data_IF_237598103364
#
_entry.id   IF_237598103364
#
_cell.length_a   1.000
_cell.length_b   1.000
_cell.length_c   1.000
_cell.angle_alpha   90.00
_cell.angle_beta   90.00
_cell.angle_gamma   90.00
#
_symmetry.space_group_name_H-M   'P 1'
#
loop_
_entity.id
_entity.type
_entity.pdbx_description
1 polymer ?
#
# COMPACT_ATOMS: atom_id res chain seq x y z
N UNK A 1 10.90 46.13 5.97
CA UNK A 1 10.73 45.04 6.48
C UNK A 1 9.07 44.72 6.57
N UNK A 2 8.79 44.22 5.19
CA UNK A 2 7.31 43.22 5.32
C UNK A 2 7.33 42.06 5.15
N UNK A 3 6.93 41.66 6.15
CA UNK A 3 6.15 40.41 6.96
C UNK A 3 5.56 39.82 5.66
N UNK A 4 6.36 39.22 4.70
CA UNK A 4 5.63 38.12 3.99
C UNK A 4 4.99 37.22 5.18
N UNK A 5 3.97 37.03 4.84
CA UNK A 5 2.88 36.09 5.50
C UNK A 5 3.35 35.41 4.27
N UNK A 6 3.88 33.83 4.48
CA UNK A 6 4.07 32.63 3.54
C UNK A 6 2.54 31.99 3.86
N UNK A 7 1.41 32.52 2.42
CA UNK A 7 0.41 31.46 2.38
C UNK A 7 0.28 30.09 3.07
N UNK A 8 0.12 29.41 3.83
CA UNK A 8 0.10 28.23 4.09
C UNK A 8 -0.62 27.58 2.88
N UNK A 9 -0.07 26.53 2.73
CA UNK A 9 -0.24 26.09 1.56
C UNK A 9 -1.31 24.97 1.55
N UNK A 10 -1.55 24.28 2.68
CA UNK A 10 -3.00 23.45 2.63
C UNK A 10 -3.94 24.42 3.98
N UNK A 11 -4.47 25.27 4.16
CA UNK A 11 -4.74 26.05 5.62
C UNK A 11 -5.96 24.94 6.23
N UNK A 12 -6.59 23.93 5.32
CA UNK A 12 -7.74 23.04 5.72
C UNK A 12 -6.85 22.19 6.83
N UNK A 13 -5.22 21.61 6.08
CA UNK A 13 -4.80 20.62 6.32
C UNK A 13 -4.25 20.92 7.99
N UNK A 14 -5.01 21.05 8.84
CA UNK A 14 -4.64 21.57 10.52
C UNK A 14 -4.82 20.26 11.36
N UNK A 15 -4.07 20.26 12.87
CA UNK A 15 -4.34 18.92 13.44
C UNK A 15 -5.89 19.24 14.26
N UNK A 16 -5.98 20.42 14.30
CA UNK A 16 -7.51 20.85 14.92
C UNK A 16 -8.70 20.00 14.12
N UNK A 17 -8.33 19.48 12.78
CA UNK A 17 -9.66 18.83 11.59
C UNK A 17 -9.19 17.44 11.97
N UNK A 18 -8.28 16.98 12.41
CA UNK A 18 -7.84 15.55 12.78
C UNK A 18 -7.82 14.60 13.64
N UNK A 19 -8.22 13.66 14.19
CA UNK A 19 -8.63 12.17 13.08
C UNK A 19 -9.70 12.99 12.34
N UNK A 20 -9.92 12.23 11.22
CA UNK A 20 -11.66 11.83 10.84
C UNK A 20 -12.15 10.85 11.22
N UNK A 21 -13.58 10.95 11.33
CA UNK A 21 -14.00 10.11 11.50
C UNK A 21 -15.37 9.92 10.72
N UNK A 22 -15.39 10.41 10.03
CA UNK A 22 -16.70 9.98 9.24
C UNK A 22 -16.24 10.15 7.85
N UNK A 23 -15.02 9.52 7.70
CA UNK A 23 -14.43 8.99 6.18
C UNK A 23 -14.28 8.07 6.49
N UNK A 24 -14.79 6.57 5.36
CA UNK A 24 -14.50 5.26 5.63
C UNK A 24 -14.78 4.27 6.29
N UNK A 25 -15.44 3.31 6.48
CA UNK A 25 -16.18 2.07 6.79
C UNK A 25 -15.53 1.14 7.70
N UNK A 26 -15.99 0.29 8.77
CA UNK A 26 -15.70 -0.73 9.31
C UNK A 26 -15.73 -1.81 9.70
N UNK A 27 -15.88 -2.76 9.09
CA UNK A 27 -15.95 -4.17 10.08
C UNK A 27 -15.96 -4.70 11.14
N UNK A 28 -16.41 -5.03 11.92
CA UNK A 28 -15.99 -6.16 13.42
C UNK A 28 -15.37 -7.44 12.91
N UNK A 29 -14.53 -7.85 13.61
CA UNK A 29 -13.87 -8.63 12.94
C UNK A 29 -14.41 -9.86 14.35
N UNK A 30 -14.18 -11.24 14.21
CA UNK A 30 -14.46 -12.36 15.42
C UNK A 30 -14.29 -12.65 16.57
N UNK A 31 -12.83 -11.89 16.62
CA UNK A 31 -12.06 -11.08 17.68
C UNK A 31 -12.70 -9.62 18.71
N UNK A 32 -13.75 -9.17 18.14
CA UNK A 32 -13.89 -8.27 18.18
C UNK A 32 -13.20 -6.82 18.24
N UNK A 33 -12.05 -6.98 17.40
CA UNK A 33 -11.23 -5.87 16.82
C UNK A 33 -11.93 -5.00 15.62
N UNK A 34 -12.14 -3.74 15.15
CA UNK A 34 -12.52 -3.20 14.00
C UNK A 34 -11.31 -3.27 12.60
N UNK A 35 -11.59 -3.52 11.67
CA UNK A 35 -10.79 -3.38 10.58
C UNK A 35 -11.19 -2.35 9.96
N UNK A 36 -10.77 -0.56 9.48
CA UNK A 36 -11.15 -0.70 8.83
C UNK A 36 -10.54 0.22 7.75
N UNK A 37 -11.82 0.48 6.53
CA UNK A 37 -11.33 0.42 5.04
C UNK A 37 -11.91 1.44 4.39
N UNK A 38 -11.58 2.04 3.69
CA UNK A 38 -12.44 2.92 2.54
C UNK A 38 -12.40 2.49 1.00
N UNK A 39 -13.77 2.34 0.98
CA UNK A 39 -14.22 1.44 -1.14
C UNK A 39 -14.33 2.64 -1.78
N UNK A 40 -13.97 2.27 -2.98
CA UNK A 40 -14.30 3.06 -4.62
C UNK A 40 -14.78 2.42 -5.30
N UNK A 41 -15.60 2.68 -6.08
CA UNK A 41 -15.90 2.37 -7.35
C UNK A 41 -16.14 3.32 -8.22
N UNK A 42 -15.31 2.48 -9.88
CA UNK A 42 -14.50 3.66 -11.05
C UNK A 42 -14.81 2.39 -11.71
N UNK A 43 -15.22 2.80 -13.26
CA UNK A 43 -14.75 2.12 -14.70
C UNK A 43 -13.37 2.69 -14.42
N UNK A 44 -12.35 1.50 -14.96
CA UNK A 44 -11.15 1.84 -15.82
C UNK A 44 -11.49 1.26 -17.15
N UNK A 45 -10.57 2.13 -17.95
CA UNK A 45 -10.67 1.70 -19.36
C UNK A 45 -9.27 1.03 -19.60
N UNK A 46 -9.06 0.15 -19.99
CA UNK A 46 -8.13 -0.92 -20.28
C UNK A 46 -6.86 -0.26 -20.91
N UNK A 47 -5.65 -0.06 -21.21
CA UNK A 47 -4.63 0.05 -21.42
C UNK A 47 -4.13 -0.83 -23.03
N UNK A 48 -4.98 -1.81 -23.11
CA UNK A 48 -5.13 -3.15 -24.06
C UNK A 48 -6.39 -3.03 -24.73
N UNK A 49 -6.54 -2.43 -25.68
CA UNK A 49 -8.00 -2.25 -26.69
C UNK A 49 -8.26 -3.73 -27.43
N UNK A 50 -7.40 -4.76 -27.02
CA UNK A 50 -7.56 -6.10 -27.74
C UNK A 50 -8.75 -7.00 -27.30
N UNK A 51 -8.68 -7.08 -25.65
CA UNK A 51 -9.92 -7.32 -24.74
C UNK A 51 -10.80 -6.91 -24.24
N UNK A 52 -11.88 -7.94 -24.41
CA UNK A 52 -13.33 -6.67 -23.55
C UNK A 52 -13.51 -7.51 -22.77
N UNK A 53 -13.64 -6.50 -21.29
CA UNK A 53 -14.17 -6.76 -19.74
C UNK A 53 -15.45 -6.35 -19.28
N UNK A 54 -16.12 -5.95 -20.47
CA UNK A 54 -17.48 -5.08 -20.62
C UNK A 54 -18.57 -6.08 -19.27
N UNK A 55 -18.97 -5.40 -18.70
CA UNK A 55 -19.51 -5.82 -17.79
C UNK A 55 -19.56 -7.03 -16.21
N UNK A 56 -18.04 -6.79 -16.31
CA UNK A 56 -17.40 -7.39 -15.24
C UNK A 56 -16.92 -6.33 -14.23
N UNK A 57 -17.29 -7.25 -12.91
CA UNK A 57 -16.75 -6.32 -11.85
C UNK A 57 -15.62 -6.79 -10.63
N UNK A 58 -14.36 -6.50 -10.76
CA UNK A 58 -13.00 -6.88 -10.31
C UNK A 58 -13.33 -6.45 -8.99
N UNK A 59 -12.75 -6.99 -7.90
CA UNK A 59 -12.41 -6.48 -6.96
C UNK A 59 -11.15 -6.28 -6.49
N UNK A 60 -10.51 -5.31 -6.09
CA UNK A 60 -8.89 -4.89 -6.19
C UNK A 60 -9.48 -4.82 -4.28
N UNK A 61 -8.33 -5.49 -3.48
CA UNK A 61 -7.84 -5.00 -2.21
C UNK A 61 -6.31 -4.38 -2.24
N UNK A 62 -6.29 -2.88 -1.55
CA UNK A 62 -4.90 -2.03 -1.48
C UNK A 62 -4.71 -2.10 0.24
N UNK A 63 -3.31 -2.32 0.11
CA UNK A 63 -2.46 -2.03 1.76
C UNK A 63 -1.36 -1.36 1.35
N UNK A 64 -2.13 0.31 2.07
CA UNK A 64 -1.26 1.27 1.62
C UNK A 64 -0.17 0.88 2.71
N UNK A 65 1.09 1.43 2.26
CA UNK A 65 2.29 2.20 3.06
C UNK A 65 2.63 2.86 4.37
N UNK A 66 3.46 3.37 4.58
CA UNK A 66 3.76 4.61 5.82
C UNK A 66 4.26 5.57 5.66
N UNK A 67 3.57 7.31 5.75
CA UNK A 67 2.40 7.13 6.31
C UNK A 67 1.70 6.74 5.62
N UNK A 68 0.26 6.18 5.79
CA UNK A 68 -0.72 5.84 4.73
C UNK A 68 -1.95 5.13 5.52
N UNK A 69 -3.11 5.63 5.49
CA UNK A 69 -4.45 5.46 5.86
C UNK A 69 -5.30 4.63 4.71
N UNK A 70 -6.53 5.15 4.95
CA UNK A 70 -7.75 4.59 3.60
C UNK A 70 -7.78 5.91 2.87
N UNK A 71 -6.93 6.75 3.22
CA UNK A 71 -7.23 7.99 2.14
C UNK A 71 -5.78 7.56 1.12
N UNK A 72 -5.02 6.54 1.07
CA UNK A 72 -4.14 6.48 -0.15
C UNK A 72 -4.33 5.38 -1.16
N UNK A 73 -4.94 6.72 -2.05
CA UNK A 73 -5.62 6.27 -3.23
C UNK A 73 -4.93 7.23 -4.68
N UNK A 74 -4.99 6.50 -5.76
CA UNK A 74 -4.54 7.47 -7.03
C UNK A 74 -5.70 8.74 -7.10
N UNK A 75 -4.90 9.53 -7.26
CA UNK A 75 -5.36 10.92 -7.39
C UNK A 75 -6.57 11.05 -8.43
N UNK A 76 -6.20 10.39 -9.18
CA UNK A 76 -7.69 9.97 -10.31
C UNK A 76 -8.94 10.13 -10.29
N UNK A 77 -8.86 8.79 -8.60
CA UNK A 77 -10.02 8.40 -8.05
C UNK A 77 -10.54 9.81 -7.34
N UNK A 78 -9.71 10.55 -7.26
CA UNK A 78 -10.41 11.95 -6.40
C UNK A 78 -11.25 13.18 -7.03
N UNK A 79 -11.21 12.67 -8.83
CA UNK A 79 -12.16 13.51 -9.30
C UNK A 79 -13.62 13.58 -9.21
N UNK A 80 -14.58 14.52 -9.38
CA UNK A 80 -15.91 14.76 -9.32
C UNK A 80 -16.80 13.65 -10.84
N UNK A 81 -15.74 13.61 -11.65
CA UNK A 81 -16.35 12.77 -12.80
C UNK A 81 -15.99 11.86 -12.75
N UNK A 82 -15.66 10.41 -11.52
CA UNK A 82 -15.56 9.07 -11.56
C UNK A 82 -17.29 9.24 -10.40
N UNK A 83 -17.67 10.18 -9.81
CA UNK A 83 -18.84 10.00 -9.10
C UNK A 83 -20.02 10.36 -10.17
N UNK A 84 -20.25 10.66 -11.39
CA UNK A 84 -21.04 10.99 -12.67
C UNK A 84 -20.83 9.98 -13.68
N UNK A 85 -19.97 9.00 -13.76
CA UNK A 85 -19.91 8.42 -14.92
C UNK A 85 -20.90 6.86 -14.58
N UNK A 86 -21.02 6.01 -13.18
CA UNK A 86 -21.27 5.28 -12.79
C UNK A 86 -22.46 4.89 -13.19
N UNK A 87 -23.29 6.00 -14.10
CA UNK A 87 -25.03 6.04 -14.49
C UNK A 87 -25.05 6.45 -15.74
N UNK A 88 -23.92 6.36 -16.47
CA UNK A 88 -23.81 6.85 -17.72
C UNK A 88 -24.39 5.80 -18.71
N UNK A 89 -24.70 6.32 -19.92
CA UNK A 89 -24.52 4.97 -21.00
C UNK A 89 -23.49 4.86 -21.64
N UNK A 90 -22.29 5.45 -21.48
CA UNK A 90 -21.07 5.14 -21.66
C UNK A 90 -20.57 4.06 -21.08
N UNK A 91 -21.23 3.47 -20.33
CA UNK A 91 -20.56 2.43 -19.60
C UNK A 91 -20.47 1.47 -20.61
N UNK A 92 -20.72 0.86 -22.06
CA UNK A 92 -20.80 -0.31 -22.78
C UNK A 92 -19.79 -0.14 -23.46
N UNK A 93 -18.70 0.56 -23.26
CA UNK A 93 -17.40 0.56 -24.28
C UNK A 93 -16.92 -0.93 -23.57
N UNK A 94 -16.68 -1.82 -24.89
CA UNK A 94 -15.64 -2.97 -24.59
C UNK A 94 -14.83 -3.29 -23.64
N UNK A 95 -13.67 -1.78 -23.65
CA UNK A 95 -12.63 -1.99 -23.44
C UNK A 95 -12.55 -1.33 -21.64
N UNK A 96 -13.46 -1.29 -21.21
CA UNK A 96 -13.87 -0.48 -19.62
C UNK A 96 -14.12 -1.98 -18.73
N UNK A 97 -13.64 -1.56 -17.09
CA UNK A 97 -13.97 -2.76 -16.38
C UNK A 97 -14.18 -2.05 -15.56
N UNK A 98 -15.26 -2.54 -14.82
CA UNK A 98 -15.80 -2.13 -13.40
C UNK A 98 -14.79 -2.35 -12.11
N UNK A 99 -14.59 -1.40 -11.42
CA UNK A 99 -13.67 -1.82 -10.59
C UNK A 99 -14.33 -1.53 -9.20
N UNK A 100 -14.08 -2.23 -8.21
CA UNK A 100 -14.20 -2.01 -6.72
C UNK A 100 -13.10 -1.84 -6.06
N UNK A 101 -12.50 -0.55 -5.58
CA UNK A 101 -11.29 -1.11 -5.26
C UNK A 101 -11.66 -0.58 -3.51
N UNK A 102 -10.55 -1.88 -2.21
CA UNK A 102 -11.18 -1.27 -1.24
C UNK A 102 -9.77 -1.44 -0.90
N UNK A 103 -9.18 0.29 -0.13
CA UNK A 103 -8.38 0.52 0.53
C UNK A 103 -8.21 -0.16 2.27
N UNK A 104 -7.20 -1.00 2.37
CA UNK A 104 -7.78 -1.68 3.71
C UNK A 104 -6.84 -0.16 5.09
N UNK A 105 -6.78 -0.60 6.06
CA UNK A 105 -5.82 0.04 7.35
C UNK A 105 -5.49 -0.78 7.89
N UNK A 106 -3.93 -1.14 7.89
CA UNK A 106 -3.59 -1.73 8.52
C UNK A 106 -4.03 -1.79 10.24
N UNK A 107 -3.36 -3.32 11.16
CA UNK A 107 -4.10 -3.25 12.20
C UNK A 107 -3.27 -2.16 12.98
N UNK A 108 -4.39 -1.39 13.55
CA UNK A 108 -3.94 0.04 14.43
C UNK A 108 -3.51 1.53 13.58
N UNK A 109 -3.59 1.27 12.35
CA UNK A 109 -3.85 2.28 11.90
C UNK A 109 -5.02 2.85 11.43
N UNK A 110 -5.27 4.04 11.53
CA UNK A 110 -6.65 4.68 11.02
C UNK A 110 -7.57 4.24 11.61
N UNK A 111 -8.90 3.61 11.30
CA UNK A 111 -9.93 3.04 12.48
C UNK A 111 -9.68 1.69 12.26
N UNK A 112 -8.85 1.21 12.39
CA UNK A 112 -8.41 -0.97 12.38
C UNK A 112 -7.73 -0.15 13.84
N UNK A 113 -8.41 -1.27 14.88
CA UNK A 113 -8.32 -1.12 16.14
C UNK A 113 -6.67 -2.15 16.22
N UNK A 114 -6.00 -1.44 16.93
CA UNK A 114 -4.49 -1.88 17.44
C UNK A 114 -4.54 -3.01 17.75
N UNK A 115 -3.43 -4.32 17.45
CA UNK A 115 -2.91 -5.57 17.62
C UNK A 115 -1.49 -5.46 16.92
N UNK A 116 -0.91 -6.32 18.22
CA UNK A 116 0.49 -6.38 18.31
C UNK A 116 0.69 -7.99 17.78
N UNK A 117 0.29 -7.77 16.56
CA UNK A 117 0.21 -9.23 15.32
C UNK A 117 1.17 -9.11 14.30
N UNK A 118 1.97 -10.39 13.94
CA UNK A 118 2.81 -10.17 12.70
C UNK A 118 2.28 -9.85 11.85
N UNK A 119 3.14 -10.09 10.16
CA UNK A 119 2.17 -9.53 8.99
C UNK A 119 1.22 -10.95 8.49
N UNK A 120 2.04 -12.56 8.91
CA UNK A 120 0.87 -12.83 8.05
C UNK A 120 -0.57 -13.30 9.23
N UNK A 121 -0.72 -12.85 10.19
CA UNK A 121 -2.28 -12.71 11.30
C UNK A 121 -2.82 -11.79 9.96
N UNK A 122 -2.27 -10.77 9.78
CA UNK A 122 -3.03 -9.80 8.84
C UNK A 122 -4.04 -10.59 7.60
N UNK A 123 -3.91 -11.55 7.35
CA UNK A 123 -4.82 -12.21 6.28
C UNK A 123 -5.56 -13.17 6.57
N UNK A 124 -5.90 -13.25 8.02
CA UNK A 124 -6.78 -13.84 8.61
C UNK A 124 -8.06 -12.53 8.73
N UNK A 125 -7.78 -11.16 8.86
CA UNK A 125 -8.48 -10.26 8.82
C UNK A 125 -8.85 -9.90 7.27
N UNK A 126 -8.12 -9.88 6.09
CA UNK A 126 -8.28 -10.07 5.13
C UNK A 126 -9.62 -11.15 4.59
N UNK A 127 -9.22 -11.98 5.16
CA UNK A 127 -10.24 -13.45 4.82
C UNK A 127 -11.62 -12.97 5.38
N UNK A 128 -11.98 -12.48 6.80
CA UNK A 128 -13.01 -11.78 7.26
C UNK A 128 -13.54 -11.16 6.42
N UNK A 129 -12.71 -9.64 5.96
CA UNK A 129 -13.34 -8.98 5.22
C UNK A 129 -14.08 -9.40 4.12
N UNK A 130 -13.84 -10.15 3.23
CA UNK A 130 -14.16 -11.37 1.72
C UNK A 130 -15.35 -11.47 2.37
N UNK A 131 -15.20 -12.50 3.56
CA UNK A 131 -16.44 -13.44 4.27
C UNK A 131 -17.47 -12.27 4.32
N UNK A 132 -17.58 -10.96 5.18
CA UNK A 132 -18.45 -10.28 5.36
C UNK A 132 -19.31 -9.80 4.25
N UNK A 133 -18.13 -9.19 3.27
CA UNK A 133 -18.83 -8.46 2.43
C UNK A 133 -18.69 -9.11 0.63
N UNK A 134 -18.98 -10.91 1.06
CA UNK A 134 -19.33 -11.76 -0.05
C UNK A 134 -18.12 -11.32 -1.07
N UNK A 135 -17.58 -11.29 -0.87
CA UNK A 135 -16.03 -10.99 -1.98
C UNK A 135 -15.74 -12.72 -2.09
N UNK A 136 -15.88 -13.33 -3.51
CA UNK A 136 -15.01 -14.32 -3.61
C UNK A 136 -13.64 -14.71 -4.38
N UNK A 137 -13.75 -13.85 -4.94
CA UNK A 137 -12.40 -13.69 -5.62
C UNK A 137 -11.55 -12.14 -6.13
N UNK A 138 -10.72 -11.77 -5.44
CA UNK A 138 -10.01 -10.69 -5.86
C UNK A 138 -8.39 -10.28 -6.14
N UNK A 139 -8.13 -9.34 -6.40
CA UNK A 139 -6.60 -9.00 -6.63
C UNK A 139 -5.95 -8.47 -5.02
N UNK A 140 -4.85 -8.48 -5.02
CA UNK A 140 -4.63 -7.57 -3.69
C UNK A 140 -3.02 -6.54 -4.42
N UNK A 141 -3.09 -5.42 -4.04
CA UNK A 141 -2.06 -4.45 -4.14
C UNK A 141 -1.19 -4.18 -2.70
N UNK A 142 0.06 -4.13 -2.41
CA UNK A 142 0.20 -3.65 -1.60
C UNK A 142 1.61 -3.00 -1.90
N UNK A 143 1.58 -1.98 -1.10
CA UNK A 143 2.49 -0.68 -1.23
C UNK A 143 3.64 -0.32 -0.18
N UNK A 144 5.08 -0.33 -0.41
CA UNK A 144 5.70 0.28 0.64
C UNK A 144 5.54 -0.80 1.90
N UNK A 145 5.58 -0.17 2.70
CA UNK A 145 5.54 -0.99 4.13
C UNK A 145 3.91 -1.64 4.57
N UNK A 146 3.11 -1.92 3.55
CA UNK A 146 1.89 -2.80 3.20
C UNK A 146 2.53 -4.15 2.07
N UNK A 147 3.67 -4.19 1.80
CA UNK A 147 4.37 -5.03 1.22
C UNK A 147 4.47 -6.33 1.75
N UNK A 148 4.96 -6.60 3.34
CA UNK A 148 4.99 -7.16 3.91
C UNK A 148 3.77 -8.08 4.51
N UNK A 149 2.36 -7.35 4.06
CA UNK A 149 1.25 -7.85 4.33
C UNK A 149 0.62 -8.24 2.93
N UNK A 150 0.90 -7.76 1.93
CA UNK A 150 0.32 -8.01 1.05
C UNK A 150 1.23 -9.67 0.85
N UNK A 151 2.84 -10.02 0.96
CA UNK A 151 3.64 -11.12 0.86
C UNK A 151 2.80 -12.43 1.64
N UNK A 152 2.35 -11.94 2.83
CA UNK A 152 1.91 -12.72 4.01
C UNK A 152 0.43 -13.30 3.71
N UNK A 153 -0.40 -12.21 2.68
CA UNK A 153 -1.68 -12.59 2.50
C UNK A 153 -1.49 -13.83 1.15
N UNK A 154 -0.66 -13.24 -0.11
CA UNK A 154 0.00 -14.04 -1.17
C UNK A 154 -0.07 -15.40 -0.45
N UNK A 155 1.11 -15.49 0.67
CA UNK A 155 1.25 -16.90 1.33
C UNK A 155 0.04 -17.70 1.64
N UNK A 156 -0.48 -16.85 2.73
CA UNK A 156 -1.77 -17.82 3.26
C UNK A 156 -2.95 -17.66 2.45
N UNK A 157 -3.19 -17.19 1.46
CA UNK A 157 -4.34 -17.16 0.96
C UNK A 157 -4.62 -17.41 -0.43
N UNK A 158 -2.91 -17.50 -1.56
CA UNK A 158 -3.13 -18.15 -2.49
C UNK A 158 -2.92 -19.30 -3.08
N UNK A 159 -2.94 -20.00 -1.96
CA UNK A 159 -2.52 -22.30 -2.00
C UNK A 159 -4.40 -21.98 -2.54
N UNK A 160 -4.11 -22.68 -3.89
CA UNK A 160 -5.89 -22.43 -4.51
C UNK A 160 -6.62 -23.89 -3.88
N UNK A 161 -5.87 -24.67 -3.20
CA UNK A 161 -6.85 -26.32 -2.96
C UNK A 161 -6.98 -26.05 -1.44
N UNK A 162 -6.60 -24.60 -0.57
CA UNK A 162 -7.17 -24.31 0.93
C UNK A 162 -8.51 -23.55 0.96
N UNK A 163 -8.91 -23.19 0.14
CA UNK A 163 -10.10 -22.33 -0.65
C UNK A 163 -11.48 -23.10 -0.93
N UNK A 164 -11.71 -24.32 -0.63
CA UNK A 164 -12.55 -24.74 -0.87
C UNK A 164 -13.93 -24.29 0.05
N UNK A 165 -13.88 -23.22 1.19
CA UNK A 165 -14.90 -22.41 1.43
C UNK A 165 -13.82 -21.09 2.05
N UNK A 166 -13.01 -20.35 1.12
CA UNK A 166 -12.20 -19.01 1.67
C UNK A 166 -12.24 -18.47 0.56
N UNK A 167 -12.27 -17.26 0.21
CA UNK A 167 -12.37 -16.32 -1.05
C UNK A 167 -10.96 -16.64 -1.72
N UNK A 168 -10.69 -16.10 -2.95
CA UNK A 168 -9.49 -16.49 -3.83
C UNK A 168 -8.95 -15.10 -4.20
N UNK A 169 -7.50 -15.39 -4.09
CA UNK A 169 -6.66 -14.12 -4.19
C UNK A 169 -6.44 -14.61 -5.50
N UNK A 170 -6.84 -14.02 -6.94
CA UNK A 170 -5.99 -13.81 -8.00
C UNK A 170 -4.76 -13.68 -8.53
N UNK A 171 -4.11 -12.51 -7.81
CA UNK A 171 -2.81 -11.64 -8.41
C UNK A 171 -2.54 -11.03 -7.16
N UNK A 172 -1.26 -10.82 -7.23
CA UNK A 172 -0.63 -10.37 -5.58
C UNK A 172 0.12 -9.18 -6.58
N UNK A 173 0.32 -7.73 -6.31
CA UNK A 173 0.98 -7.08 -6.76
C UNK A 173 1.61 -6.12 -5.99
N UNK A 174 3.21 -6.60 -5.50
CA UNK A 174 4.13 -6.30 -4.80
C UNK A 174 4.51 -4.66 -5.18
N UNK A 175 4.69 -3.49 -4.93
CA UNK A 175 4.83 -1.90 -5.48
C UNK A 175 5.61 -1.07 -4.69
N UNK A 176 6.90 -1.03 -4.87
CA UNK A 176 8.16 -0.94 -4.22
C UNK A 176 8.75 -1.06 -2.64
N UNK A 177 7.97 -2.14 -2.46
CA UNK A 177 7.95 -3.12 -0.95
C UNK A 177 9.41 -3.16 -0.16
N UNK A 178 9.26 -3.20 1.05
CA UNK A 178 10.41 -3.80 2.28
C UNK A 178 10.34 -5.39 1.39
N UNK A 179 11.61 -5.70 1.97
CA UNK A 179 12.01 -6.85 1.52
C UNK A 179 11.90 -7.92 3.23
N UNK A 180 12.52 -9.32 3.26
CA UNK A 180 12.66 -9.67 4.50
C UNK A 180 14.45 -9.30 5.07
N UNK A 181 14.34 -8.96 6.36
CA UNK A 181 15.31 -8.71 7.01
C UNK A 181 16.77 -9.40 6.44
N UNK A 182 16.64 -10.38 6.07
CA UNK A 182 17.52 -10.86 5.55
C UNK A 182 18.60 -11.05 4.53
N UNK A 183 17.72 -10.08 3.77
CA UNK A 183 18.05 -9.82 1.86
C UNK A 183 19.30 -9.07 1.64
N UNK A 184 19.98 -9.56 1.12
CA UNK A 184 21.23 -9.07 0.76
C UNK A 184 21.17 -7.90 0.18
N UNK A 185 22.68 -6.74 0.85
CA UNK A 185 22.03 -5.51 0.21
C UNK A 185 21.21 -4.54 0.00
N UNK A 186 19.95 -5.00 0.90
CA UNK A 186 19.11 -4.61 0.90
C UNK A 186 19.20 -2.79 1.78
N UNK A 187 19.71 -2.12 2.24
CA UNK A 187 20.26 -1.11 2.40
C UNK A 187 21.23 -0.14 1.51
N UNK A 188 22.14 -1.01 0.49
CA UNK A 188 22.75 -0.85 -0.15
C UNK A 188 23.02 0.75 -0.62
N UNK A 189 22.05 1.46 -1.42
CA UNK A 189 21.26 2.54 -1.69
C UNK A 189 21.02 3.87 -0.91
N UNK A 190 21.05 3.21 0.17
CA UNK A 190 20.07 3.97 1.50
C UNK A 190 21.41 5.04 2.17
N UNK A 191 21.03 6.36 2.14
CA UNK A 191 21.92 7.03 3.04
C UNK A 191 21.95 6.59 4.73
N UNK A 192 22.90 7.09 5.25
CA UNK A 192 23.49 6.94 6.49
C UNK A 192 21.95 6.78 7.82
N UNK A 193 21.16 7.62 7.50
CA UNK A 193 20.35 7.77 8.52
C UNK A 193 19.25 6.59 8.47
N UNK A 194 18.80 6.36 6.97
CA UNK A 194 18.20 5.61 6.56
C UNK A 194 19.01 3.73 7.10
N UNK A 195 20.08 3.71 6.89
CA UNK A 195 20.89 2.73 6.92
C UNK A 195 21.09 2.27 8.57
N UNK A 196 21.23 3.09 9.41
CA UNK A 196 21.27 3.23 10.65
C UNK A 196 19.73 2.68 11.74
N UNK A 197 18.82 3.54 10.90
CA UNK A 197 17.30 2.92 11.17
C UNK A 197 16.97 1.65 10.90
N UNK A 198 17.76 0.97 9.89
CA UNK A 198 17.70 -0.38 9.74
C UNK A 198 18.11 -1.39 10.68
N UNK A 199 19.04 -0.90 10.99
CA UNK A 199 20.03 -1.06 11.85
C UNK A 199 19.23 -1.45 12.85
N UNK A 200 18.90 -0.01 13.76
CA UNK A 200 17.86 -0.33 14.39
C UNK A 200 16.72 -1.25 14.80
N UNK A 201 16.10 -1.27 13.65
CA UNK A 201 15.06 -2.10 12.82
C UNK A 201 14.78 -3.74 13.64
N UNK A 202 16.47 -4.25 13.06
CA UNK A 202 17.00 -5.36 13.55
C UNK A 202 17.68 -5.40 14.85
N UNK A 203 18.02 -4.56 15.39
CA UNK A 203 19.04 -4.35 16.57
C UNK A 203 18.86 -4.33 18.07
N UNK A 204 17.98 -2.58 17.93
CA UNK A 204 17.20 -2.65 18.90
C UNK A 204 15.87 -1.93 18.61
N UNK A 205 14.79 -1.99 18.71
CA UNK A 205 13.33 -1.77 17.89
C UNK A 205 13.12 -0.58 19.14
N UNK A 206 13.27 -0.80 20.09
CA UNK A 206 13.30 0.20 21.63
C UNK A 206 13.39 1.71 21.21
N UNK A 207 15.21 1.34 20.74
CA UNK A 207 15.61 2.94 20.18
C UNK A 207 15.25 3.57 18.89
N UNK A 208 14.86 2.78 18.10
CA UNK A 208 13.80 3.17 16.75
C UNK A 208 12.41 3.83 17.23
N UNK A 209 12.14 3.28 18.37
CA UNK A 209 10.38 3.61 18.69
C UNK A 209 10.97 5.27 19.37
N UNK A 210 12.19 5.35 20.10
CA UNK A 210 12.24 7.15 20.74
C UNK A 210 12.37 7.88 19.26
N UNK A 211 13.15 7.49 18.13
CA UNK A 211 13.42 8.24 16.70
C UNK A 211 11.66 8.06 16.10
N UNK A 212 11.32 7.20 16.32
CA UNK A 212 9.53 7.74 14.99
C UNK A 212 8.90 8.26 16.11
N UNK A 213 8.91 8.47 17.43
CA UNK A 213 8.12 9.35 18.44
C UNK A 213 8.68 10.42 18.33
N UNK A 214 9.71 10.61 18.05
CA UNK A 214 10.56 12.79 17.72
C UNK A 214 9.97 12.85 16.21
N UNK A 215 9.83 12.12 15.50
CA UNK A 215 9.39 12.27 13.69
C UNK A 215 8.41 12.31 13.95
N UNK A 216 7.15 11.90 14.49
CA UNK A 216 5.63 11.93 14.54
C UNK A 216 5.58 12.77 15.17
N UNK A 217 5.89 13.54 16.43
CA UNK A 217 6.16 14.90 17.09
C UNK A 217 6.43 16.05 15.98
N UNK A 218 7.29 15.79 15.52
CA UNK A 218 7.70 17.10 14.39
C UNK A 218 7.11 17.27 12.83
N UNK A 219 6.67 15.84 13.11
CA UNK A 219 5.76 16.25 11.71
C UNK A 219 4.64 16.73 11.99
N UNK A 220 3.72 16.41 12.95
CA UNK A 220 2.81 16.94 13.36
C UNK A 220 2.82 18.39 13.73
N UNK A 221 3.95 19.22 14.16
CA UNK A 221 4.21 20.42 14.44
C UNK A 221 4.02 21.06 13.17
N UNK A 222 4.58 20.14 11.59
CA UNK A 222 4.72 20.97 10.79
C UNK A 222 4.72 19.73 9.38
N UNK A 223 3.36 19.25 9.49
CA UNK A 223 3.34 17.99 8.38
C UNK A 223 3.36 18.45 6.73
N UNK A 224 3.19 19.34 6.65
CA UNK A 224 3.35 20.23 5.27
C UNK A 224 4.60 19.77 5.07
N UNK A 225 5.97 20.40 5.81
CA UNK A 225 7.68 20.37 5.58
C UNK A 225 7.93 18.78 5.61
N UNK A 226 7.33 17.86 6.51
CA UNK A 226 7.44 16.43 6.66
C UNK A 226 6.92 15.81 5.44
N UNK A 227 5.95 16.06 4.80
CA UNK A 227 5.66 15.46 3.50
C UNK A 227 6.79 16.28 2.56
N UNK A 228 7.01 17.44 2.55
CA UNK A 228 8.12 17.98 1.28
C UNK A 228 9.31 17.21 1.63
N UNK A 229 9.73 17.01 3.18
CA UNK A 229 11.10 16.49 3.47
C UNK A 229 11.83 15.07 2.43
N UNK A 230 10.21 14.12 2.67
CA UNK A 230 10.28 12.64 2.02
C UNK A 230 10.55 13.20 0.18
N UNK A 231 9.71 14.03 0.07
CA UNK A 231 9.72 14.22 -1.43
C UNK A 231 11.49 14.69 -1.88
N UNK A 232 12.26 15.44 -1.03
CA UNK A 232 13.50 15.79 -1.55
C UNK A 232 14.32 14.97 -1.77
N UNK A 233 14.01 13.94 -1.10
CA UNK A 233 15.07 12.30 -1.24
C UNK A 233 14.74 11.21 -2.08
N UNK A 234 13.49 12.06 -3.35
CA UNK A 234 13.62 10.73 -4.11
C UNK A 234 14.21 11.62 -5.59
N UNK A 235 14.36 10.71 -6.58
CA UNK A 235 14.96 10.52 -7.76
C UNK A 235 13.93 11.83 -8.22
N UNK A 236 14.76 12.97 -9.34
CA UNK A 236 13.93 13.35 -10.21
C UNK A 236 12.98 13.20 -10.77
N UNK A 237 12.82 11.54 -11.46
CA UNK A 237 11.64 11.56 -11.68
C UNK A 237 10.47 11.33 -10.54
N UNK A 238 10.95 11.23 -9.26
CA UNK A 238 10.13 11.31 -8.12
C UNK A 238 9.21 12.47 -8.44
N UNK A 239 9.64 13.78 -8.67
CA UNK A 239 9.47 15.27 -8.06
C UNK A 239 8.48 15.48 -9.31
N UNK A 240 8.62 14.94 -10.86
CA UNK A 240 8.01 15.11 -11.87
C UNK A 240 6.38 14.63 -11.69
N UNK A 241 6.27 13.60 -10.74
CA UNK A 241 5.00 12.51 -10.48
C UNK A 241 4.04 13.76 -9.90
N UNK A 242 5.33 14.26 -8.63
CA UNK A 242 4.32 15.19 -8.02
C UNK A 242 3.51 16.69 -8.95
N UNK A 243 4.58 17.05 -9.79
CA UNK A 243 4.31 17.91 -10.72
C UNK A 243 3.43 17.26 -11.54
N UNK A 244 2.49 16.53 -11.87
CA UNK A 244 1.50 16.00 -12.98
C UNK A 244 0.64 15.62 -11.97
N UNK A 245 0.86 15.16 -10.60
CA UNK A 245 -0.01 14.83 -9.39
C UNK A 245 0.18 15.60 -8.19
N UNK A 246 -0.35 16.78 -8.08
CA UNK A 246 0.14 17.95 -7.14
C UNK A 246 -0.72 17.70 -5.66
N UNK A 247 -2.09 16.24 -5.83
CA UNK A 247 -2.80 15.92 -5.03
C UNK A 247 -2.45 14.86 -4.22
N UNK A 248 -0.86 14.37 -5.02
CA UNK A 248 -0.33 13.38 -3.51
C UNK A 248 0.46 13.98 -2.71
N UNK A 249 0.68 15.32 -2.55
CA UNK A 249 1.39 15.37 -1.43
C UNK A 249 0.35 16.12 -0.22
N UNK A 250 -1.08 16.46 -0.91
CA UNK A 250 -2.47 16.76 0.18
C UNK A 250 -2.45 14.99 0.99
N UNK A 251 -2.22 13.91 0.09
CA UNK A 251 -2.54 12.78 0.50
C UNK A 251 -1.59 12.58 1.30
N UNK A 252 -0.52 12.55 1.28
CA UNK A 252 0.45 12.23 2.42
C UNK A 252 0.58 13.20 3.59
N UNK A 253 0.05 14.35 3.73
CA UNK A 253 0.11 15.23 5.24
C UNK A 253 -0.97 15.13 5.06
N UNK A 254 -2.18 14.33 4.76
CA UNK A 254 -3.86 14.45 5.63
C UNK A 254 -3.51 12.68 6.35
N UNK A 255 -2.67 11.77 5.47
CA UNK A 255 -2.22 10.60 6.21
C UNK A 255 -1.87 10.53 7.30
N UNK A 256 -0.24 11.46 7.26
CA UNK A 256 0.29 12.15 8.17
C UNK A 256 -0.36 12.85 9.47
N UNK A 257 -1.28 13.60 9.29
CA UNK A 257 -2.13 14.14 10.35
C UNK A 257 -3.34 13.19 11.20
N UNK A 258 -3.85 11.86 9.94
CA UNK A 258 -4.64 11.06 10.43
C UNK A 258 -4.25 9.95 11.65
N UNK A 259 -2.52 9.73 11.02
CA UNK A 259 -2.19 8.40 11.39
C UNK A 259 -1.49 9.00 13.08
N UNK A 260 -0.72 10.37 13.36
CA UNK A 260 -0.43 10.78 14.55
C UNK A 260 -1.39 11.72 15.43
N UNK A 261 -2.66 11.89 14.86
CA UNK A 261 -3.76 12.67 15.93
C UNK A 261 -3.96 11.47 16.47
N UNK A 262 -4.32 10.36 15.93
CA UNK A 262 -4.72 9.15 16.74
C UNK A 262 -3.89 8.93 17.99
N UNK A 263 -2.39 8.93 17.66
CA UNK A 263 -1.50 8.17 18.42
C UNK A 263 -1.19 7.41 18.25
N UNK A 264 -1.26 6.78 16.67
CA UNK A 264 -1.19 5.38 16.04
C UNK A 264 0.82 5.51 15.52
N UNK A 265 1.48 5.98 16.66
CA UNK A 265 3.32 5.95 16.41
C UNK A 265 3.41 4.29 16.63
N UNK A 266 2.87 4.11 18.13
CA UNK A 266 3.10 3.21 18.96
C UNK A 266 2.58 1.48 17.48
N UNK A 267 1.83 1.90 16.36
CA UNK A 267 1.41 0.49 15.52
C UNK A 267 2.84 0.51 14.41
N UNK A 268 3.18 2.24 14.10
CA UNK A 268 4.60 1.90 13.52
C UNK A 268 5.72 1.37 13.99
N UNK A 269 6.15 1.78 15.50
CA UNK A 269 7.15 1.42 15.81
C UNK A 269 7.11 -0.42 16.02
N UNK A 270 5.71 -0.95 16.11
CA UNK A 270 5.69 -2.11 16.02
C UNK A 270 6.31 -3.14 15.16
N UNK A 271 5.15 -2.50 13.74
CA UNK A 271 5.86 -2.87 12.33
C UNK A 271 7.73 -2.78 12.19
N UNK A 272 7.51 -1.67 12.72
CA UNK A 272 9.32 -1.54 12.68
C UNK A 272 10.12 -2.45 12.58
N UNK A 273 9.94 -2.97 13.98
CA UNK A 273 10.41 -4.02 15.41
C UNK A 273 9.70 -5.37 14.61
N UNK A 274 9.25 -5.40 13.56
CA UNK A 274 8.77 -6.90 12.37
C UNK A 274 9.77 -6.73 11.26
N UNK A 275 10.14 -5.66 11.23
CA UNK A 275 11.02 -5.31 9.80
C UNK A 275 11.82 -6.82 9.75
N UNK A 276 12.93 -6.45 11.35
CA UNK A 276 14.40 -7.03 11.79
C UNK A 276 13.68 -8.48 12.08
N UNK A 277 12.83 -9.31 11.71
CA UNK A 277 12.75 -10.37 12.63
C UNK A 277 11.57 -11.22 11.39
N UNK A 278 11.70 -12.39 11.58
CA UNK A 278 10.96 -13.42 10.71
C UNK A 278 9.63 -13.53 10.79
N UNK A 279 9.13 -13.38 9.66
CA UNK A 279 7.64 -12.63 9.11
C UNK A 279 6.60 -14.07 9.66
N UNK A 280 6.88 -14.91 9.79
CA UNK A 280 5.98 -16.29 9.88
C UNK A 280 5.99 -17.20 8.62
N UNK A 281 6.85 -17.04 7.92
CA UNK A 281 6.83 -17.43 5.85
C UNK A 281 8.34 -17.07 5.23
N UNK A 282 8.52 -18.26 4.23
CA UNK A 282 9.14 -17.76 3.39
C UNK A 282 8.79 -17.49 1.53
N UNK A 283 9.38 -16.43 1.42
CA UNK A 283 9.18 -15.97 -0.09
C UNK A 283 8.65 -17.28 -1.16
N UNK A 284 9.86 -17.90 -0.87
CA UNK A 284 9.65 -19.00 -1.43
C UNK A 284 8.40 -20.12 -1.29
N UNK A 285 7.98 -20.48 -0.79
CA UNK A 285 6.78 -21.33 -0.61
C UNK A 285 5.61 -20.12 -0.67
N UNK A 286 5.47 -19.07 -1.19
CA UNK A 286 4.42 -18.31 -1.71
C UNK A 286 3.93 -18.96 -3.70
N UNK A 287 5.13 -19.20 -4.24
CA UNK A 287 5.08 -19.98 -6.03
C UNK A 287 4.43 -21.29 -5.50
N UNK A 288 4.61 -21.64 -4.37
CA UNK A 288 3.97 -23.15 -4.38
C UNK A 288 2.77 -23.62 -4.03
N UNK A 289 2.24 -24.00 -4.62
CA UNK A 289 0.82 -24.31 -4.53
C UNK A 289 0.41 -25.91 -4.03
N UNK A 290 -1.09 -26.57 -3.83
CA UNK A 290 -0.93 -27.28 -3.62
C UNK A 290 -0.83 -28.62 -4.73
N UNK A 291 -0.52 -29.99 -4.60
CA UNK A 291 -0.18 -30.71 -5.34
C UNK A 291 0.67 -30.62 -6.70
N UNK A 292 1.43 -30.14 -6.78
CA UNK A 292 2.47 -29.07 -7.32
C UNK A 292 1.97 -28.03 -8.64
N UNK A 293 0.87 -27.85 -7.97
CA UNK A 293 0.12 -26.46 -8.94
C UNK A 293 1.07 -25.77 -8.56
N UNK A 294 1.03 -24.60 -9.22
CA UNK A 294 2.09 -23.31 -9.11
C UNK A 294 0.74 -22.25 -8.04
N UNK A 295 1.43 -21.57 -7.06
CA UNK A 295 0.40 -20.42 -5.99
C UNK A 295 0.40 -19.35 -7.04
N UNK A 296 -0.20 -18.12 -5.81
CA UNK A 296 -1.03 -17.08 -6.98
C UNK A 296 0.05 -16.77 -7.42
N UNK A 297 -0.42 -15.51 -8.85
CA UNK A 297 0.68 -15.02 -9.59
C UNK A 297 0.67 -13.70 -8.76
N UNK A 298 2.22 -13.77 -8.64
CA UNK A 298 2.90 -12.16 -8.09
C UNK A 298 3.72 -11.52 -9.27
N UNK A 299 3.48 -10.05 -8.94
CA UNK A 299 4.79 -9.34 -9.83
C UNK A 299 5.26 -8.17 -8.88
N UNK A 300 6.54 -7.69 -9.12
CA UNK A 300 6.67 -7.11 -8.29
C UNK A 300 7.16 -5.32 -9.59
N UNK A 301 6.66 -4.21 -8.96
CA UNK A 301 6.99 -3.09 -9.55
C UNK A 301 7.87 -2.57 -8.70
N UNK A 302 8.84 -1.83 -9.47
CA UNK A 302 10.06 -1.13 -8.48
C UNK A 302 10.61 -0.22 -9.32
N UNK A 303 10.76 1.26 -8.60
CA UNK A 303 11.48 1.72 -9.23
C UNK A 303 13.13 1.66 -8.97
N UNK A 304 14.46 1.69 -10.13
CA UNK A 304 15.31 1.72 -9.46
C UNK A 304 16.35 2.54 -8.78
N UNK A 305 15.52 3.76 -8.77
CA UNK A 305 16.20 5.20 -8.26
C UNK A 305 15.62 4.73 -6.41
N UNK A 306 14.87 3.92 -5.87
CA UNK A 306 14.35 4.09 -4.76
C UNK A 306 15.14 4.22 -3.78
N UNK A 307 15.03 5.24 -2.83
CA UNK A 307 15.98 5.40 -1.94
C UNK A 307 15.05 4.81 -0.67
N UNK A 308 14.28 4.65 -0.97
CA UNK A 308 13.61 3.73 0.86
C UNK A 308 13.46 2.33 0.80
N UNK A 309 12.84 1.64 -0.55
CA UNK A 309 12.68 0.44 -0.60
C UNK A 309 13.74 0.45 -1.41
N UNK A 310 14.86 -0.26 -1.45
CA UNK A 310 15.99 -0.33 -2.30
C UNK A 310 15.49 -1.15 -3.57
N UNK A 311 16.21 -0.99 -4.68
CA UNK A 311 15.99 -2.30 -6.13
C UNK A 311 16.31 -3.63 -5.75
N UNK A 312 17.16 -3.47 -4.41
CA UNK A 312 17.79 -5.18 -4.00
C UNK A 312 16.63 -5.50 -3.58
N UNK A 313 15.73 -4.61 -2.75
CA UNK A 313 14.71 -5.37 -2.04
C UNK A 313 13.74 -6.28 -2.95
N UNK A 314 13.60 -5.70 -4.02
CA UNK A 314 12.61 -5.59 -5.06
C UNK A 314 12.79 -6.69 -5.77
N UNK A 315 14.36 -6.94 -6.28
CA UNK A 315 15.23 -7.67 -7.05
C UNK A 315 15.14 -8.87 -6.42
N UNK A 316 15.11 -9.29 -4.96
CA UNK A 316 14.93 -10.00 -3.70
C UNK A 316 13.38 -10.75 -3.65
N UNK A 317 12.78 -10.23 -3.64
CA UNK A 317 11.51 -10.45 -3.40
C UNK A 317 10.81 -11.16 -5.09
N UNK A 318 10.79 -10.26 -5.36
CA UNK A 318 10.92 -11.23 -7.32
C UNK A 318 11.84 -12.76 -7.27
N UNK A 319 13.18 -12.64 -6.81
CA UNK A 319 13.55 -13.90 -7.36
C UNK A 319 13.43 -15.05 -6.28
N UNK A 320 13.09 -14.45 -5.23
CA UNK A 320 12.42 -15.72 -4.24
C UNK A 320 11.21 -16.18 -4.41
N UNK A 321 10.25 -15.65 -4.86
CA UNK A 321 8.98 -16.19 -5.66
C UNK A 321 9.21 -17.01 -7.00
N UNK A 322 8.46 -18.58 -7.06
CA UNK A 322 8.82 -19.14 -8.11
C UNK A 322 7.65 -18.62 -8.76
N UNK A 323 7.97 -18.26 -10.27
CA UNK A 323 6.99 -17.71 -11.06
C UNK A 323 6.26 -16.34 -10.76
N UNK A 324 7.05 -15.39 -10.12
CA UNK A 324 6.71 -14.26 -9.74
C UNK A 324 7.38 -13.07 -11.43
N UNK A 325 6.41 -12.70 -11.62
CA UNK A 325 7.16 -11.34 -12.78
C UNK A 325 7.51 -10.19 -12.30
N UNK A 326 8.14 -9.25 -12.44
CA UNK A 326 8.83 -8.39 -12.43
C UNK A 326 8.73 -7.07 -13.61
N UNK A 327 8.45 -5.76 -12.93
CA UNK A 327 8.66 -4.62 -13.64
C UNK A 327 9.57 -3.98 -13.02
N UNK A 328 10.52 -2.88 -13.41
CA UNK A 328 11.73 -2.70 -12.62
C UNK A 328 12.03 -1.43 -13.64
N UNK A 329 11.50 0.18 -13.07
CA UNK A 329 11.32 0.97 -14.26
C UNK A 329 12.98 1.97 -13.71
N UNK A 330 13.34 2.30 -14.61
CA UNK A 330 14.61 2.94 -14.92
C UNK A 330 14.29 4.55 -13.86
N UNK A 331 15.20 5.62 -13.57
CA UNK A 331 15.36 6.36 -13.37
C UNK A 331 14.22 6.61 -11.91
N UNK A 332 13.11 6.05 -12.32
CA UNK A 332 11.92 6.33 -10.93
C UNK A 332 12.77 6.13 -9.60
N UNK A 333 11.82 6.62 -8.66
CA UNK A 333 12.09 5.65 -6.95
C UNK A 333 10.47 5.23 -6.84
N UNK A 334 10.04 5.87 -5.18
CA UNK A 334 9.15 5.17 -4.60
C UNK A 334 7.81 5.86 -5.22
N UNK A 335 7.97 6.85 -6.18
CA UNK A 335 6.52 7.21 -6.65
C UNK A 335 5.78 6.52 -8.05
N UNK A 336 6.81 5.32 -8.14
CA UNK A 336 6.16 4.48 -9.06
C UNK A 336 4.38 4.13 -9.07
N UNK A 337 4.16 3.98 -7.98
CA UNK A 337 3.00 3.66 -7.72
C UNK A 337 1.33 4.34 -9.04
N UNK A 338 1.82 6.20 -8.60
CA UNK A 338 0.99 7.14 -9.58
C UNK A 338 1.57 6.94 -10.55
N UNK A 339 2.51 6.39 -11.29
CA UNK A 339 2.78 6.27 -12.90
C UNK A 339 2.31 5.04 -13.68
N UNK A 340 2.59 4.16 -12.57
CA UNK A 340 2.20 2.83 -13.16
C UNK A 340 0.41 2.04 -13.15
N UNK A 341 -0.10 3.18 -12.51
CA UNK A 341 -1.29 3.00 -11.91
C UNK A 341 -2.04 1.82 -12.75
N UNK A 342 -2.28 2.88 -14.07
CA UNK A 342 -3.32 1.81 -15.46
C UNK A 342 -2.39 0.22 -15.65
N UNK A 343 -1.53 0.51 -15.83
CA UNK A 343 -0.35 -1.08 -15.93
C UNK A 343 -0.81 -1.96 -14.88
N UNK A 344 -0.71 -1.33 -13.43
CA UNK A 344 -0.93 -2.71 -12.13
C UNK A 344 -2.44 -2.64 -12.48
N UNK A 345 -3.63 -1.90 -12.64
CA UNK A 345 -4.80 -2.01 -12.45
C UNK A 345 -5.56 -3.71 -13.70
N UNK A 346 -4.53 -2.81 -14.77
CA UNK A 346 -4.73 -4.17 -16.19
C UNK A 346 -4.26 -5.45 -15.58
N UNK A 347 -2.99 -5.20 -14.89
CA UNK A 347 -2.28 -6.80 -14.89
C UNK A 347 -2.98 -7.38 -13.58
N UNK A 348 -3.95 -6.52 -12.80
CA UNK A 348 -4.78 -7.12 -11.53
C UNK A 348 -5.80 -7.58 -11.81
N UNK A 349 -6.43 -7.29 -13.40
CA UNK A 349 -7.99 -7.90 -13.51
C UNK A 349 -7.62 -8.68 -14.86
N UNK A 350 -6.48 -8.55 -15.50
CA UNK A 350 -6.68 -9.38 -16.66
C UNK A 350 -6.28 -11.01 -16.50
N UNK A 351 -6.98 -12.00 -17.56
CA UNK A 351 -7.10 -13.20 -16.99
C UNK A 351 -7.65 -13.64 -15.46
N UNK A 352 -8.86 -12.94 -15.23
CA UNK A 352 -8.69 -13.89 -13.78
C UNK A 352 -9.94 -14.42 -14.05
#
# INVERSE_FOLDING_TARGET
>A
MGSSTSKVKYPHLVVSNFPITNDGETITLSDGRLLGYKEYKFFHTLTDNTKSLRGQEFVILSIPGTPGSRFFTHPSLLSKENDNNLDSDENDNENKALIRLIVLERPGIGLSTSAKRNFIDFSNDIKELCQQKNIKKFSLMAYSAGGPFGLAAAYSLGKQNDNLNGPTISKVAIISSVAPYDTPNATNKMDWKLKFAWWLAKNSPSILSIVAHLEAKFALKNPVKASCEIQLLGPSADKEVYEKFPEIEELFVKSILEMYTRGQVETACWEYSLWGKYWGFNLKDIGKGIDGNPGVRCKVWHGEEDYGCTIDMGKYIADQIEGCEACFVKNLGHMLYFTAWDDIIDWCIMDQ
#
